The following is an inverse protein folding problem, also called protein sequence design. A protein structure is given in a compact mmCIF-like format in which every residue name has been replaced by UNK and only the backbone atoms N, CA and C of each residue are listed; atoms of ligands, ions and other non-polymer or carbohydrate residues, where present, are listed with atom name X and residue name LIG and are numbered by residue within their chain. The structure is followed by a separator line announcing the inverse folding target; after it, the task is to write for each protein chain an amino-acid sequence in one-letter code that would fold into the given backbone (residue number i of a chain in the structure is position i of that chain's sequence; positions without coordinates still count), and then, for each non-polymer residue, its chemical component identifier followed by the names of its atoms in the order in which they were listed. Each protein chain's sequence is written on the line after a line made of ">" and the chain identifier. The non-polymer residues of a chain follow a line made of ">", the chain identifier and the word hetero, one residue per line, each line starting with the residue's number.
data_IF_297955809346
#
_entry.id   IF_297955809346
#
_cell.length_a   1.000
_cell.length_b   1.000
_cell.length_c   1.000
_cell.angle_alpha   90.00
_cell.angle_beta   90.00
_cell.angle_gamma   90.00
#
_symmetry.space_group_name_H-M   'P 1'
#
loop_
_entity.id
_entity.type
_entity.pdbx_description
1 polymer ?
#
# COMPACT_ATOMS: atom_id res chain seq x y z
N UNK A 1 -22.63 -8.87 11.88
CA UNK A 1 -22.48 -7.49 12.19
C UNK A 1 -22.76 -6.86 10.97
N UNK A 2 -23.25 -5.69 10.73
CA UNK A 2 -23.68 -5.03 9.40
C UNK A 2 -22.52 -4.74 8.59
N UNK A 3 -22.92 -5.82 7.40
CA UNK A 3 -21.26 -5.17 6.19
C UNK A 3 -21.22 -3.70 5.88
N UNK A 4 -22.02 -2.69 6.14
CA UNK A 4 -22.26 -1.23 6.33
C UNK A 4 -21.42 -0.18 7.15
N UNK A 5 -21.14 -0.68 8.94
CA UNK A 5 -20.50 -0.31 8.93
C UNK A 5 -18.75 0.41 8.72
N UNK A 6 -19.04 1.86 9.05
CA UNK A 6 -17.32 1.87 8.33
C UNK A 6 -15.92 1.37 8.77
N UNK A 7 -16.65 1.53 10.55
CA UNK A 7 -15.54 0.59 11.47
C UNK A 7 -14.99 -1.00 10.90
N UNK A 8 -16.30 -1.47 10.65
CA UNK A 8 -15.88 -2.91 9.51
C UNK A 8 -15.00 -2.74 8.78
N UNK A 9 -15.15 -1.79 7.48
CA UNK A 9 -14.65 -2.17 6.53
C UNK A 9 -12.93 -1.05 6.61
N UNK A 10 -12.82 -0.59 7.49
CA UNK A 10 -11.68 0.19 8.16
C UNK A 10 -10.61 -1.12 8.55
N UNK A 11 -11.29 -1.38 9.62
CA UNK A 11 -10.66 -2.64 10.42
C UNK A 11 -10.55 -3.79 9.61
N UNK A 12 -11.13 -3.84 8.54
CA UNK A 12 -11.66 -5.31 7.60
C UNK A 12 -9.62 -4.99 6.58
N UNK A 13 -9.81 -3.73 6.19
CA UNK A 13 -8.28 -2.92 5.15
C UNK A 13 -7.46 -3.39 5.82
N UNK A 14 -7.86 -3.09 7.17
CA UNK A 14 -6.19 -2.31 7.77
C UNK A 14 -5.47 -4.00 8.17
N UNK A 15 -6.61 -4.84 8.61
CA UNK A 15 -5.90 -6.34 9.76
C UNK A 15 -6.60 -7.32 8.36
N UNK A 16 -7.40 -7.90 8.21
CA UNK A 16 -8.49 -8.92 7.90
C UNK A 16 -7.89 -9.13 6.22
N UNK A 17 -7.76 -8.14 5.86
CA UNK A 17 -7.37 -7.80 4.00
C UNK A 17 -6.13 -7.45 3.42
N UNK A 18 -5.40 -6.88 4.07
CA UNK A 18 -4.25 -6.42 3.97
C UNK A 18 -3.45 -6.78 3.17
N UNK A 19 -3.18 -6.05 2.25
CA UNK A 19 -3.11 -6.06 0.57
C UNK A 19 -1.49 -6.60 0.22
N UNK A 20 -0.25 -6.51 1.57
CA UNK A 20 0.81 -6.65 1.85
C UNK A 20 0.95 -8.25 1.67
N UNK A 21 0.29 -8.29 3.39
CA UNK A 21 0.58 -9.53 4.19
C UNK A 21 -0.59 -11.02 3.73
N UNK A 22 -1.65 -10.48 3.05
CA UNK A 22 -2.87 -11.52 2.81
C UNK A 22 -2.83 -11.58 0.68
N UNK A 23 -2.26 -10.48 0.41
CA UNK A 23 -2.58 -10.73 -1.07
C UNK A 23 -1.41 -10.74 -1.71
N UNK A 24 -0.12 -9.93 -1.15
CA UNK A 24 1.25 -10.21 -1.80
C UNK A 24 1.30 -8.97 -2.86
N UNK A 25 0.46 -8.12 -2.57
CA UNK A 25 0.72 -6.81 -3.39
C UNK A 25 1.67 -5.90 -2.77
N UNK A 26 2.66 -4.97 -3.48
CA UNK A 26 3.33 -4.18 -3.14
C UNK A 26 4.54 -4.76 -2.63
N UNK A 27 4.88 -5.51 -2.93
CA UNK A 27 6.48 -6.35 -2.09
C UNK A 27 7.73 -5.22 -2.52
N UNK A 28 7.85 -4.86 -3.86
CA UNK A 28 8.65 -3.94 -4.02
C UNK A 28 9.17 -3.04 -3.03
N UNK A 29 8.48 -1.87 -2.94
CA UNK A 29 8.58 -0.88 -1.58
C UNK A 29 8.80 -1.60 -0.34
N UNK A 30 8.18 -2.61 -0.27
CA UNK A 30 8.44 -3.61 1.00
C UNK A 30 9.48 -4.28 0.90
N UNK A 31 10.62 -4.27 0.03
CA UNK A 31 11.71 -5.21 0.39
C UNK A 31 12.83 -4.05 -0.07
N UNK A 32 12.73 -2.82 -0.64
CA UNK A 32 13.36 -2.06 -0.58
C UNK A 32 13.94 -0.99 0.11
N UNK A 33 12.82 -0.87 0.78
CA UNK A 33 12.98 0.56 1.75
C UNK A 33 12.80 -0.07 2.99
N UNK A 34 12.53 -1.31 3.73
CA UNK A 34 12.69 -1.43 4.81
C UNK A 34 14.07 -1.42 5.74
N UNK A 35 14.94 -1.01 5.25
CA UNK A 35 16.36 -1.16 5.96
C UNK A 35 16.72 -0.04 6.86
N UNK A 36 16.00 0.93 7.14
CA UNK A 36 16.01 2.17 8.05
C UNK A 36 13.99 1.89 8.56
N UNK A 37 13.99 2.09 9.71
CA UNK A 37 13.01 2.69 10.44
C UNK A 37 12.60 3.78 9.78
N UNK A 38 13.54 5.11 9.72
CA UNK A 38 12.85 6.26 9.47
C UNK A 38 12.20 6.81 8.02
N UNK A 39 13.32 5.79 6.71
CA UNK A 39 12.60 5.72 5.50
C UNK A 39 11.35 4.78 5.50
N UNK A 40 11.50 3.73 6.02
CA UNK A 40 9.99 3.15 6.18
C UNK A 40 8.69 4.08 6.50
N UNK A 41 8.91 4.80 7.48
CA UNK A 41 7.83 5.74 8.21
C UNK A 41 7.22 6.44 6.60
N UNK A 42 8.66 7.38 6.23
CA UNK A 42 8.28 8.22 5.79
C UNK A 42 7.46 7.70 4.45
N UNK A 43 7.86 6.58 3.53
CA UNK A 43 8.07 6.06 2.43
C UNK A 43 6.19 5.35 2.33
N UNK A 44 5.86 4.95 3.63
CA UNK A 44 4.62 4.40 4.41
C UNK A 44 3.46 5.63 4.49
N UNK A 45 4.09 6.59 4.60
CA UNK A 45 3.23 8.06 4.44
C UNK A 45 2.87 8.55 3.15
N UNK A 46 3.78 8.43 2.79
CA UNK A 46 3.84 9.06 1.43
C UNK A 46 3.18 7.99 0.36
N UNK A 47 2.84 6.98 -0.14
CA UNK A 47 2.00 5.87 -0.22
C UNK A 47 1.08 5.87 0.11
N UNK A 48 0.32 5.76 1.22
CA UNK A 48 -0.77 6.15 1.83
C UNK A 48 -1.49 7.41 1.13
N UNK A 49 -0.97 8.72 1.38
CA UNK A 49 -1.09 9.92 0.55
C UNK A 49 -1.75 9.17 -1.12
N UNK A 50 -0.99 9.17 -1.63
CA UNK A 50 -0.80 8.47 -2.97
C UNK A 50 -2.51 7.76 -2.79
N UNK A 51 -2.44 6.50 -2.26
CA UNK A 51 -3.72 5.69 -2.16
C UNK A 51 -4.73 6.80 -2.27
N UNK A 52 -4.57 7.05 -1.24
CA UNK A 52 -6.22 8.03 -0.94
C UNK A 52 -6.27 9.22 -2.25
N UNK A 53 -5.50 9.49 -2.79
CA UNK A 53 -5.59 10.55 -4.03
C UNK A 53 -6.32 9.79 -5.21
N UNK A 54 -5.57 8.57 -5.40
CA UNK A 54 -5.84 7.54 -6.49
C UNK A 54 -7.09 6.83 -6.28
N UNK A 55 -7.90 6.74 -5.04
CA UNK A 55 -8.82 6.13 -4.55
C UNK A 55 -10.41 7.01 -5.18
N UNK A 56 -10.01 8.23 -4.96
CA UNK A 56 -10.76 9.34 -5.00
C UNK A 56 -10.90 9.44 -6.34
N UNK A 57 -9.86 9.65 -7.52
CA UNK A 57 -9.75 10.10 -8.90
C UNK A 57 -10.04 8.87 -9.49
N UNK A 58 -9.84 7.78 -8.99
CA UNK A 58 -10.73 6.18 -9.97
C UNK A 58 -11.85 6.31 -9.71
N UNK A 59 -12.86 6.72 -8.52
CA UNK A 59 -14.37 6.36 -8.28
C UNK A 59 -14.54 7.36 -9.54
N UNK A 60 -14.34 9.12 -9.56
CA UNK A 60 -14.73 9.61 -10.45
C UNK A 60 -14.75 9.72 -11.89
N UNK A 61 -13.18 8.83 -12.03
CA UNK A 61 -13.16 8.58 -13.50
C UNK A 61 -14.30 7.17 -13.74
N UNK A 62 -14.36 6.37 -12.86
CA UNK A 62 -15.03 5.42 -13.13
C UNK A 62 -16.57 5.10 -13.37
N UNK A 63 -17.05 6.43 -12.21
CA UNK A 63 -18.73 7.40 -12.89
C UNK A 63 -18.21 7.50 -14.43
N UNK A 64 -17.42 8.08 -14.99
CA UNK A 64 -17.53 8.76 -15.81
C UNK A 64 -17.56 7.68 -17.52
N UNK A 65 -16.47 6.39 -16.81
CA UNK A 65 -16.20 5.69 -17.89
C UNK A 65 -17.66 4.75 -18.26
N UNK A 66 -18.46 4.27 -16.86
CA UNK A 66 -19.25 3.70 -16.81
C UNK A 66 -20.59 4.35 -17.94
N UNK A 67 -20.67 6.09 -17.67
CA UNK A 67 -21.29 6.46 -18.86
C UNK A 67 -20.97 6.65 -20.35
N UNK A 68 -19.77 5.78 -20.37
CA UNK A 68 -19.37 5.91 -21.92
C UNK A 68 -19.36 4.23 -22.28
N UNK A 69 -19.73 3.57 -21.64
CA UNK A 69 -19.70 1.90 -21.81
C UNK A 69 -18.29 1.39 -22.30
N UNK A 70 -17.61 2.97 -21.50
CA UNK A 70 -15.67 2.59 -22.03
C UNK A 70 -14.94 1.55 -20.85
N UNK A 71 -15.80 0.47 -20.15
CA UNK A 71 -14.79 -0.56 -19.20
C UNK A 71 -13.80 -1.32 -19.49
N UNK A 72 -13.46 -1.44 -20.72
CA UNK A 72 -12.18 -1.52 -21.18
C UNK A 72 -10.76 -1.01 -20.74
N UNK A 73 -11.41 0.51 -20.95
CA UNK A 73 -10.06 1.16 -20.73
C UNK A 73 -9.17 1.57 -18.99
N UNK A 74 -10.07 1.36 -17.73
CA UNK A 74 -10.06 1.15 -16.71
C UNK A 74 -8.72 1.12 -15.96
N UNK A 75 -7.55 0.12 -16.77
CA UNK A 75 -6.33 -0.37 -15.96
C UNK A 75 -5.81 0.89 -16.64
N UNK A 76 -5.70 1.66 -17.83
CA UNK A 76 -5.44 2.35 -18.35
C UNK A 76 -5.42 3.38 -18.02
N UNK A 77 -6.57 3.58 -17.53
CA UNK A 77 -7.06 5.16 -16.89
C UNK A 77 -6.58 5.20 -15.29
N UNK A 78 -6.43 3.96 -14.60
CA UNK A 78 -5.88 3.98 -13.13
C UNK A 78 -4.30 4.15 -13.29
N UNK A 79 -3.73 3.55 -14.22
CA UNK A 79 -2.22 3.88 -14.24
C UNK A 79 -2.10 5.21 -14.25
N UNK A 80 -2.53 5.86 -15.56
CA UNK A 80 -2.49 7.48 -15.82
C UNK A 80 -2.66 8.18 -14.70
N UNK A 81 -3.96 7.88 -13.59
CA UNK A 81 -4.23 8.55 -12.44
C UNK A 81 -3.08 8.47 -11.54
N UNK A 82 -2.54 7.24 -11.09
CA UNK A 82 -2.01 7.17 -10.52
C UNK A 82 -0.28 7.67 -11.00
N UNK A 83 -0.42 7.60 -11.45
CA UNK A 83 1.16 8.38 -12.66
C UNK A 83 1.17 10.00 -12.02
N UNK A 84 0.05 10.33 -12.79
CA UNK A 84 -0.52 12.03 -12.04
C UNK A 84 -0.21 12.32 -11.29
N UNK A 85 -0.70 11.51 -9.50
CA UNK A 85 -0.99 11.95 -8.96
C UNK A 85 0.42 11.48 -7.96
N UNK A 86 1.30 10.60 -8.40
CA UNK A 86 2.97 10.60 -7.74
C UNK A 86 3.54 11.72 -8.44
N UNK A 87 3.13 12.16 -9.61
CA UNK A 87 4.15 13.20 -10.04
C UNK A 87 3.72 14.28 -9.54
N UNK A 88 2.48 14.90 -8.88
CA UNK A 88 2.48 16.19 -8.26
C UNK A 88 2.92 15.68 -6.45
N UNK A 89 2.90 14.42 -6.39
CA UNK A 89 3.18 14.44 -5.10
C UNK A 89 5.28 14.25 -4.47
N UNK A 90 5.51 14.15 -6.06
CA UNK A 90 7.17 14.62 -6.13
C UNK A 90 7.69 15.84 -6.14
N UNK A 91 6.54 16.78 -6.81
CA UNK A 91 6.92 18.06 -6.96
C UNK A 91 6.39 18.84 -5.70
N UNK A 92 5.16 17.95 -4.84
CA UNK A 92 5.46 18.43 -3.37
C UNK A 92 6.37 18.32 -2.79
N UNK A 93 7.31 17.58 -2.50
CA UNK A 93 8.26 16.40 -1.92
C UNK A 93 9.78 17.46 -1.62
N UNK A 94 9.63 17.84 -3.24
CA UNK A 94 10.92 18.47 -3.45
C UNK A 94 10.54 19.93 -3.18
N UNK A 95 9.04 20.25 -3.40
CA UNK A 95 9.19 21.71 -2.17
C UNK A 95 9.34 21.82 -0.81
N UNK A 96 8.90 20.76 -0.55
CA UNK A 96 8.41 21.08 1.05
C UNK A 96 9.91 20.66 2.25
N UNK A 97 10.25 19.34 1.64
CA UNK A 97 11.27 19.04 2.13
C UNK A 97 12.49 18.35 1.34
N UNK A 98 13.38 19.29 0.95
CA UNK A 98 14.34 18.85 0.26
C UNK A 98 15.39 17.81 0.96
N UNK A 99 15.49 17.65 2.56
CA UNK A 99 15.77 16.97 2.69
C UNK A 99 15.22 14.93 2.53
N UNK A 100 13.93 15.17 2.69
CA UNK A 100 13.18 13.63 2.52
C UNK A 100 13.16 13.49 0.62
N UNK A 101 13.18 14.36 0.06
CA UNK A 101 13.49 13.85 -1.19
C UNK A 101 14.80 13.12 -1.66
N UNK A 102 16.37 13.81 -1.28
CA UNK A 102 17.15 12.97 -1.18
C UNK A 102 17.77 11.71 -0.65
N UNK A 103 16.44 11.50 0.28
CA UNK A 103 16.30 9.83 1.08
C UNK A 103 15.52 9.21 0.32
N UNK A 104 14.21 9.61 -0.53
CA UNK A 104 13.42 9.44 -1.19
C UNK A 104 12.88 9.33 -2.52
N UNK A 105 13.53 9.91 -3.44
CA UNK A 105 13.52 10.38 -4.85
C UNK A 105 13.97 9.49 -5.32
N UNK A 106 14.75 8.10 -5.07
CA UNK A 106 14.90 7.43 -6.24
C UNK A 106 13.78 5.88 -5.93
N UNK A 107 12.96 6.19 -4.91
CA UNK A 107 11.99 5.15 -4.02
C UNK A 107 10.55 5.89 -4.76
N UNK A 108 10.56 6.83 -5.29
CA UNK A 108 9.57 7.79 -6.17
C UNK A 108 9.08 7.45 -6.86
N UNK A 109 9.36 6.93 -8.21
CA UNK A 109 9.02 6.04 -9.06
C UNK A 109 8.32 4.61 -9.20
N UNK A 110 9.29 3.70 -7.68
CA UNK A 110 8.85 2.82 -6.99
C UNK A 110 7.27 2.67 -6.56
N UNK A 111 6.35 3.76 -6.45
CA UNK A 111 5.22 4.56 -6.03
C UNK A 111 4.25 4.12 -7.13
N UNK A 112 4.58 4.38 -8.46
CA UNK A 112 4.21 4.60 -9.90
C UNK A 112 3.63 3.12 -10.07
N UNK A 113 4.46 2.49 -10.00
CA UNK A 113 4.15 0.72 -10.36
C UNK A 113 4.08 0.00 -8.82
N UNK A 114 3.67 0.47 -7.50
CA UNK A 114 3.17 -0.20 -6.98
C UNK A 114 2.12 -0.81 -6.99
N UNK A 115 1.86 -2.20 -6.88
CA UNK A 115 0.76 -3.27 -7.39
C UNK A 115 -0.19 -2.90 -6.55
N UNK A 116 0.01 -2.31 -4.79
CA UNK A 116 -1.16 -2.34 -3.82
C UNK A 116 -1.81 -0.82 -4.47
N UNK A 117 -1.31 -0.22 -5.31
CA UNK A 117 -1.99 0.97 -5.41
C UNK A 117 -3.36 0.81 -6.40
N UNK A 118 -2.32 0.16 -7.32
CA UNK A 118 -3.26 -0.27 -8.61
C UNK A 118 -4.60 -1.13 -8.26
N UNK A 119 -4.30 -2.02 -7.42
CA UNK A 119 -5.24 -3.20 -6.84
C UNK A 119 -6.35 -2.55 -5.56
N UNK A 120 -5.69 -1.41 -5.05
CA UNK A 120 -6.83 -1.03 -4.39
C UNK A 120 -8.29 0.10 -5.09
N UNK A 121 -7.20 0.47 -6.08
CA UNK A 121 -8.66 1.26 -7.28
C UNK A 121 -9.19 -0.01 -7.97
N UNK A 122 -8.75 -1.02 -8.12
CA UNK A 122 -9.33 -2.25 -9.21
C UNK A 122 -10.43 -2.57 -7.86
N UNK A 123 -10.37 -3.32 -6.79
CA UNK A 123 -10.69 -3.50 -5.91
C UNK A 123 -12.20 -3.07 -5.19
N UNK A 124 -11.50 -1.37 -5.11
CA UNK A 124 -12.62 -0.35 -4.73
C UNK A 124 -13.89 -0.23 -5.78
N UNK A 125 -13.72 -0.78 -7.15
CA UNK A 125 -14.27 -0.45 -8.54
C UNK A 125 -14.94 -1.66 -8.04
N UNK A 126 -14.51 -3.07 -7.92
CA UNK A 126 -15.61 -4.15 -8.02
C UNK A 126 -16.40 -4.47 -7.34
N UNK A 127 -15.67 -3.96 -6.23
CA UNK A 127 -16.70 -4.26 -4.70
C UNK A 127 -17.85 -2.91 -4.74
N UNK A 128 -17.58 -2.57 -6.00
CA UNK A 128 -19.22 -0.95 -5.99
C UNK A 128 -19.16 0.00 -4.99
N UNK A 129 -18.35 0.05 -3.93
CA UNK A 129 -18.17 1.27 -3.00
C UNK A 129 -18.77 2.05 -3.06
N UNK A 130 -19.23 2.72 -2.18
CA UNK A 130 -19.79 4.23 -2.44
C UNK A 130 -18.65 5.39 -2.07
N UNK A 131 -18.57 6.59 -2.33
CA UNK A 131 -17.39 7.84 -2.17
C UNK A 131 -16.88 7.58 -0.86
N UNK A 132 -18.14 7.49 0.02
CA UNK A 132 -17.47 7.80 1.59
C UNK A 132 -16.90 6.20 2.20
N UNK A 133 -17.45 5.23 1.30
CA UNK A 133 -17.02 3.64 1.60
C UNK A 133 -15.56 3.55 0.90
N UNK A 134 -14.94 4.13 -0.18
CA UNK A 134 -13.89 4.13 -0.77
C UNK A 134 -12.64 5.12 -0.17
N UNK A 135 -13.29 6.19 0.43
CA UNK A 135 -12.28 6.97 1.13
C UNK A 135 -12.24 6.09 2.62
N UNK A 136 -12.98 5.78 3.37
CA UNK A 136 -12.90 4.86 4.29
C UNK A 136 -11.32 3.69 4.10
N UNK A 137 -11.69 2.78 3.02
CA UNK A 137 -11.08 1.75 2.53
C UNK A 137 -9.64 2.28 2.33
N UNK A 138 -9.13 3.58 1.55
CA UNK A 138 -8.30 3.68 1.12
C UNK A 138 -7.17 4.42 2.18
N UNK A 139 -7.68 4.74 3.35
CA UNK A 139 -7.26 5.13 4.80
C UNK A 139 -6.95 3.40 5.37
N UNK A 140 -7.56 2.97 5.41
CA UNK A 140 -7.90 0.71 5.78
C UNK A 140 -6.48 0.45 5.31
N UNK A 141 -6.71 0.75 3.94
CA UNK A 141 -5.52 -0.14 3.22
C UNK A 141 -4.00 0.62 3.31
N UNK A 142 -4.06 2.12 2.82
CA UNK A 142 -2.90 2.64 3.10
C UNK A 142 -2.38 2.35 4.55
N UNK A 143 -3.06 2.74 5.43
CA UNK A 143 -2.68 2.00 7.09
C UNK A 143 -2.10 0.71 6.76
N UNK A 144 -2.81 0.27 6.73
CA UNK A 144 -2.24 -1.29 6.76
C UNK A 144 -0.90 -1.76 5.99
N UNK A 145 -0.91 -1.22 4.76
CA UNK A 145 -0.08 -0.96 3.88
C UNK A 145 1.81 -0.45 4.84
N UNK A 146 1.55 0.74 5.22
CA UNK A 146 2.65 1.25 6.24
C UNK A 146 2.63 0.48 7.94
N UNK A 147 1.52 -0.02 8.06
CA UNK A 147 2.03 -0.86 9.52
C UNK A 147 3.04 -1.84 8.83
N UNK A 148 2.55 -2.34 7.93
CA UNK A 148 3.65 -3.92 7.42
C UNK A 148 5.08 -3.54 6.89
N UNK A 149 4.66 -2.63 6.45
CA UNK A 149 6.24 -1.93 6.42
C UNK A 149 7.02 -1.67 7.44
N UNK A 150 6.50 -0.76 8.19
CA UNK A 150 6.96 -0.26 9.31
C UNK A 150 7.69 -1.96 10.40
N UNK A 151 6.61 -3.35 10.36
CA UNK A 151 6.77 -4.39 10.93
C UNK A 151 8.27 -4.83 10.67
N UNK A 152 8.37 -5.15 9.39
CA UNK A 152 9.36 -5.57 8.81
C UNK A 152 11.02 -4.63 8.55
N UNK A 153 10.58 -3.68 8.35
CA UNK A 153 11.77 -2.85 8.89
C UNK A 153 12.42 -2.66 10.42
N UNK A 154 11.19 -2.85 11.36
CA UNK A 154 11.58 -3.11 12.67
C UNK A 154 11.96 -4.59 13.22
N UNK A 155 11.84 -5.90 12.14
CA UNK A 155 12.56 -6.69 12.30
C UNK A 155 13.70 -6.83 11.51
N UNK A 156 14.08 -6.37 10.53
CA UNK A 156 15.23 -6.28 9.51
C UNK A 156 16.33 -5.53 10.70
N UNK A 157 15.85 -4.55 11.22
CA UNK A 157 16.94 -3.64 12.15
C UNK A 157 17.31 -4.90 13.18
N UNK A 158 16.15 -5.59 13.95
CA UNK A 158 16.77 -6.27 14.98
C UNK A 158 17.78 -7.37 14.28
N UNK A 159 17.99 -8.33 13.26
CA UNK A 159 18.71 -9.01 12.63
C UNK A 159 19.40 -8.41 12.46
N UNK A 160 19.71 -7.28 11.91
CA UNK A 160 20.93 -6.57 11.64
C UNK A 160 22.04 -6.37 12.91
N UNK A 161 21.49 -6.33 13.82
CA UNK A 161 22.00 -6.17 15.21
C UNK A 161 22.24 -7.72 15.51
N UNK A 162 21.59 -8.73 15.06
CA UNK A 162 22.16 -10.40 15.72
C UNK A 162 23.02 -10.92 14.97
N UNK A 163 23.78 -12.36 15.84
CA UNK A 163 24.87 -12.03 14.73
C UNK A 163 23.89 -13.84 13.68
N UNK A 164 24.09 -13.56 12.61
CA UNK A 164 23.20 -14.29 11.65
C UNK A 164 24.29 -14.57 10.19
N UNK A 165 24.48 -16.30 10.31
CA UNK A 165 25.13 -16.84 9.43
C UNK A 165 25.18 -16.34 7.67
N UNK A 166 26.54 -15.69 7.40
CA UNK A 166 26.89 -15.03 6.16
C UNK A 166 25.87 -15.42 5.24
N UNK A 167 25.50 -16.92 4.67
CA UNK A 167 24.53 -17.23 3.58
C UNK A 167 23.02 -16.75 3.42
N UNK A 168 22.27 -16.34 4.82
CA UNK A 168 20.93 -16.24 5.01
C UNK A 168 21.27 -14.58 4.71
N UNK A 169 22.29 -13.36 4.40
CA UNK A 169 22.44 -12.20 4.64
C UNK A 169 21.70 -11.31 3.50
N UNK A 170 20.92 -10.59 3.76
CA UNK A 170 20.23 -9.58 2.29
C UNK A 170 18.85 -10.06 2.51
N UNK A 171 18.48 -10.56 0.58
CA UNK A 171 17.49 -10.25 0.40
C UNK A 171 16.75 -11.80 0.93
N UNK A 172 17.31 -12.85 1.11
CA UNK A 172 16.96 -14.16 1.17
C UNK A 172 16.27 -13.98 2.73
N UNK A 173 16.98 -13.69 3.57
CA UNK A 173 16.55 -13.53 4.80
C UNK A 173 14.98 -12.58 5.23
N UNK A 174 15.09 -11.32 3.91
CA UNK A 174 14.07 -10.64 3.99
C UNK A 174 12.76 -11.53 3.61
N UNK A 175 12.91 -12.31 2.43
CA UNK A 175 12.11 -13.12 1.86
C UNK A 175 11.59 -14.19 3.14
N UNK A 176 12.48 -14.69 3.82
CA UNK A 176 12.06 -15.51 4.90
C UNK A 176 11.57 -15.14 6.33
N UNK A 177 11.34 -13.62 6.50
CA UNK A 177 10.54 -12.72 7.19
C UNK A 177 9.22 -12.52 6.59
N UNK A 178 9.60 -12.37 5.51
CA UNK A 178 8.09 -12.22 5.23
C UNK A 178 6.96 -13.25 5.21
N UNK A 179 7.85 -13.85 4.63
CA UNK A 179 6.80 -15.44 4.60
C UNK A 179 6.76 -15.43 6.48
N UNK A 180 7.37 -15.17 7.47
CA UNK A 180 6.74 -15.70 8.78
C UNK A 180 6.13 -14.76 9.25
N UNK A 181 6.31 -13.44 8.61
CA UNK A 181 4.95 -12.42 8.82
C UNK A 181 3.86 -12.96 8.35
N UNK A 182 3.70 -13.21 7.07
CA UNK A 182 2.58 -13.13 6.67
C UNK A 182 1.52 -14.60 6.76
N UNK A 183 2.16 -15.67 7.36
CA UNK A 183 2.28 -16.74 8.14
C UNK A 183 1.13 -16.33 9.70
N UNK A 184 2.07 -15.43 10.23
CA UNK A 184 1.75 -14.60 11.17
C UNK A 184 -0.03 -13.81 11.18
N UNK A 185 0.02 -13.33 10.07
CA UNK A 185 -1.23 -12.47 9.68
C UNK A 185 -2.13 -13.03 9.11
N UNK A 186 -1.88 -14.19 8.51
CA UNK A 186 -2.87 -15.67 8.18
C UNK A 186 -3.85 -16.08 9.62
N UNK A 187 -3.31 -15.82 10.64
CA UNK A 187 -3.85 -15.94 11.53
C UNK A 187 -5.07 -14.73 12.33
N UNK A 188 -4.90 -14.06 11.59
CA UNK A 188 -6.34 -12.73 12.03
C UNK A 188 -7.16 -12.85 10.67
N UNK A 189 -6.96 -13.88 9.97
CA UNK A 189 -7.99 -13.79 8.65
C UNK A 189 -9.27 -14.57 9.08
N UNK A 190 -9.48 -15.20 10.11
CA UNK A 190 -10.77 -15.32 10.88
C UNK A 190 -11.53 -14.77 11.37
N UNK A 191 -10.66 -13.49 11.51
CA UNK A 191 -11.95 -12.44 12.39
C UNK A 191 -12.64 -11.78 11.95
N UNK A 192 -12.48 -11.72 10.77
CA UNK A 192 -13.89 -10.88 9.46
C UNK A 192 -14.92 -12.12 8.92
N UNK A 193 -14.89 -13.40 10.08
CA UNK A 193 -15.93 -14.58 9.49
C UNK A 193 -16.98 -14.49 10.82
N UNK A 194 -18.14 -13.92 10.28
CA UNK A 194 -19.48 -14.09 10.29
C UNK A 194 -20.38 -13.76 9.29
#
# INVERSE_FOLDING_TARGET
>A
MQPDDFSFIFLNAFIINNFVLAYFLGLCPFLGVSGKLDTAWNMGLATMFVMFVSSICAYGVNSLLMTYEMEYLRLICYIAVIAAAVQLVEMTVKKLSPTLFRALGIFLPLITTNCAILGLALFQTFKEYSFLQSFVYSLGAGAGFTLALMLMAGLRVRLELSNVPAISRGAAMSFMLGGLLSLTFMGFAGIGGN
#
